data_IF_433213630838
#
_entry.id   IF_433213630838
#
_cell.length_a   1.000
_cell.length_b   1.000
_cell.length_c   1.000
_cell.angle_alpha   90.00
_cell.angle_beta   90.00
_cell.angle_gamma   90.00
#
_symmetry.space_group_name_H-M   'P 1'
#
loop_
_entity.id
_entity.type
_entity.pdbx_description
1 polymer ?
#
# COMPACT_ATOMS: atom_id res chain seq x y z
N UNK A 1 -8.40 21.54 -2.86
CA UNK A 1 -8.92 22.18 -4.73
C UNK A 1 -10.13 23.16 -4.80
N UNK A 2 -10.20 24.48 -4.78
CA UNK A 2 -11.38 24.87 -4.74
C UNK A 2 -11.29 24.61 -6.48
N UNK A 3 -12.63 23.95 -6.47
CA UNK A 3 -13.45 23.27 -8.04
C UNK A 3 -13.70 24.78 -8.18
N UNK A 4 -13.14 24.72 -9.67
CA UNK A 4 -13.91 25.80 -10.64
C UNK A 4 -15.76 25.92 -10.56
N UNK A 5 -16.60 26.38 -10.48
CA UNK A 5 -17.71 26.30 -10.89
C UNK A 5 -18.17 26.49 -12.31
N UNK A 6 -17.80 25.09 -12.92
CA UNK A 6 -18.54 24.82 -14.67
C UNK A 6 -19.82 25.08 -14.60
N UNK A 7 -20.24 26.14 -14.98
CA UNK A 7 -21.16 26.79 -16.33
C UNK A 7 -21.31 25.92 -17.03
N UNK A 8 -21.80 25.09 -17.98
CA UNK A 8 -21.72 24.60 -19.11
C UNK A 8 -22.79 24.99 -19.55
N UNK A 9 -23.66 25.85 -20.67
CA UNK A 9 -24.47 25.49 -21.61
C UNK A 9 -24.91 24.60 -21.99
N UNK A 10 -25.99 24.04 -21.82
CA UNK A 10 -26.61 22.35 -22.71
C UNK A 10 -26.87 23.11 -23.54
N UNK A 11 -27.12 22.51 -25.19
CA UNK A 11 -27.42 22.93 -26.13
C UNK A 11 -28.51 21.73 -26.13
N UNK A 12 -29.92 22.13 -26.52
CA UNK A 12 -31.19 21.40 -26.71
C UNK A 12 -31.22 20.95 -27.63
N UNK A 13 -30.88 19.52 -27.23
CA UNK A 13 -31.25 18.49 -27.80
C UNK A 13 -32.77 17.69 -27.77
N UNK A 14 -33.81 17.41 -28.31
CA UNK A 14 -34.93 16.69 -28.35
C UNK A 14 -34.82 15.52 -28.10
N UNK A 15 -35.54 14.71 -27.36
CA UNK A 15 -35.47 13.22 -27.38
C UNK A 15 -35.00 12.18 -26.20
N UNK A 16 -35.05 11.26 -26.00
CA UNK A 16 -34.74 10.13 -24.37
C UNK A 16 -33.23 10.60 -23.81
N UNK A 17 -32.26 11.34 -24.65
CA UNK A 17 -30.92 11.71 -24.61
C UNK A 17 -31.61 12.94 -23.48
N UNK A 18 -32.19 14.12 -23.60
CA UNK A 18 -32.24 14.97 -22.81
C UNK A 18 -32.73 15.04 -20.98
N UNK A 19 -33.94 13.72 -21.33
CA UNK A 19 -33.75 13.02 -20.05
C UNK A 19 -33.14 12.54 -19.15
N UNK A 20 -31.97 12.14 -19.56
CA UNK A 20 -30.82 11.53 -19.48
C UNK A 20 -29.62 12.22 -18.57
N UNK A 21 -29.76 13.23 -19.63
CA UNK A 21 -28.36 14.30 -19.37
C UNK A 21 -29.44 14.93 -18.02
N UNK A 22 -30.47 15.45 -17.77
CA UNK A 22 -31.27 15.92 -16.78
C UNK A 22 -31.07 15.02 -15.34
N UNK A 23 -31.07 13.95 -16.06
CA UNK A 23 -31.02 12.90 -14.63
C UNK A 23 -29.53 13.03 -14.19
N UNK A 24 -28.19 12.75 -14.78
CA UNK A 24 -27.56 12.48 -14.57
C UNK A 24 -26.36 14.00 -14.08
N UNK A 25 -27.47 15.55 -14.13
CA UNK A 25 -27.13 16.64 -13.53
C UNK A 25 -27.84 16.77 -12.09
N UNK A 26 -29.13 15.67 -12.56
CA UNK A 26 -29.52 15.81 -10.80
C UNK A 26 -29.04 15.08 -9.53
N UNK A 27 -28.70 14.58 -9.89
CA UNK A 27 -27.85 12.87 -9.36
C UNK A 27 -26.48 13.29 -8.80
N UNK A 28 -25.96 14.22 -9.53
CA UNK A 28 -24.62 15.13 -9.68
C UNK A 28 -24.72 16.30 -8.82
N UNK A 29 -25.78 16.82 -8.18
CA UNK A 29 -26.46 17.98 -7.70
C UNK A 29 -26.59 17.28 -6.00
N UNK A 30 -27.25 16.26 -6.38
CA UNK A 30 -27.52 15.48 -4.94
C UNK A 30 -26.15 15.24 -4.39
N UNK A 31 -25.31 14.36 -5.21
CA UNK A 31 -24.10 14.26 -4.89
C UNK A 31 -23.54 15.17 -4.12
N UNK A 32 -23.23 16.58 -4.82
CA UNK A 32 -22.91 17.80 -4.34
C UNK A 32 -23.20 17.72 -2.97
N UNK A 33 -24.57 18.01 -2.73
CA UNK A 33 -25.17 18.06 -1.40
C UNK A 33 -24.98 16.88 -0.01
N UNK A 34 -25.00 15.60 -0.64
CA UNK A 34 -24.64 14.72 0.01
C UNK A 34 -23.13 14.82 0.59
N UNK A 35 -22.23 15.37 0.21
CA UNK A 35 -20.98 15.46 0.29
C UNK A 35 -20.84 16.48 1.20
N UNK A 36 -21.58 17.70 1.20
CA UNK A 36 -21.68 18.93 1.91
C UNK A 36 -22.42 18.72 2.83
N UNK A 37 -23.19 18.03 3.15
CA UNK A 37 -23.98 17.09 4.12
C UNK A 37 -23.43 15.68 5.57
N UNK A 38 -21.96 15.82 4.68
CA UNK A 38 -21.49 14.42 4.94
C UNK A 38 -22.16 12.85 4.85
N UNK A 39 -22.91 13.20 4.68
CA UNK A 39 -23.88 11.63 4.35
C UNK A 39 -23.45 10.78 3.99
N UNK A 40 -22.92 9.70 4.30
CA UNK A 40 -22.19 8.62 3.54
C UNK A 40 -23.31 7.70 2.49
N UNK A 41 -24.04 7.75 3.21
CA UNK A 41 -25.78 7.00 2.54
C UNK A 41 -25.93 7.71 1.75
N UNK A 42 -26.10 9.19 1.66
CA UNK A 42 -26.77 9.44 0.21
C UNK A 42 -25.31 9.56 -0.80
N UNK A 43 -24.42 9.68 -0.48
CA UNK A 43 -22.78 9.90 -1.52
C UNK A 43 -22.93 8.57 -2.11
N UNK A 44 -23.19 7.47 -1.13
CA UNK A 44 -23.11 5.86 -1.89
C UNK A 44 -24.32 5.78 -3.21
N UNK A 45 -25.19 5.89 -2.56
CA UNK A 45 -26.47 6.33 -3.42
C UNK A 45 -26.69 6.85 -4.65
N UNK A 46 -25.84 8.45 -4.20
CA UNK A 46 -25.94 8.74 -5.96
C UNK A 46 -24.70 8.54 -6.64
N UNK A 47 -23.94 8.34 -5.94
CA UNK A 47 -22.35 7.38 -7.19
C UNK A 47 -23.05 6.34 -7.86
N UNK A 48 -24.03 5.47 -7.04
CA UNK A 48 -24.20 4.38 -7.53
C UNK A 48 -25.41 4.74 -8.76
N UNK A 49 -26.25 5.82 -8.69
CA UNK A 49 -26.87 6.55 -10.27
C UNK A 49 -26.46 6.87 -11.03
N UNK A 50 -25.45 7.61 -10.27
CA UNK A 50 -23.94 8.31 -11.99
C UNK A 50 -23.14 7.46 -12.56
N UNK A 51 -23.10 6.60 -12.00
CA UNK A 51 -22.02 5.42 -12.44
C UNK A 51 -22.24 5.05 -13.91
N UNK A 52 -23.92 4.23 -14.20
CA UNK A 52 -24.55 3.56 -15.03
C UNK A 52 -24.82 4.88 -16.48
N UNK A 53 -24.96 5.45 -15.67
CA UNK A 53 -25.16 7.04 -16.83
C UNK A 53 -24.03 7.36 -17.11
N UNK A 54 -22.85 7.75 -16.39
CA UNK A 54 -21.53 8.41 -17.12
C UNK A 54 -20.77 7.01 -17.64
N UNK A 55 -20.78 5.73 -17.65
CA UNK A 55 -20.63 4.54 -18.22
C UNK A 55 -21.26 4.45 -19.93
N UNK A 56 -22.76 4.71 -20.00
CA UNK A 56 -23.57 4.66 -21.39
C UNK A 56 -22.98 6.00 -22.05
N UNK A 57 -22.83 6.97 -21.35
CA UNK A 57 -22.54 8.04 -22.06
C UNK A 57 -20.76 7.94 -22.73
N UNK A 58 -20.16 7.56 -21.72
CA UNK A 58 -18.39 7.70 -22.56
C UNK A 58 -18.29 6.06 -23.07
N UNK A 59 -19.28 5.13 -23.07
CA UNK A 59 -19.22 4.16 -24.33
C UNK A 59 -19.98 4.28 -25.39
N UNK A 60 -20.95 4.99 -25.79
CA UNK A 60 -21.40 5.77 -27.18
C UNK A 60 -20.51 5.58 -27.65
N UNK A 61 -21.06 5.46 -29.19
CA UNK A 61 -20.37 5.76 -30.34
C UNK A 61 -20.25 7.10 -30.74
N UNK A 62 -19.10 7.48 -31.24
CA UNK A 62 -19.30 9.47 -32.13
C UNK A 62 -19.57 9.02 -33.33
N UNK A 63 -20.61 9.91 -33.16
CA UNK A 63 -20.97 10.55 -34.27
C UNK A 63 -20.50 10.46 -35.39
N UNK A 64 -21.58 10.20 -36.65
CA UNK A 64 -20.19 10.58 -38.08
C UNK A 64 -20.56 12.42 -38.58
N UNK A 65 -21.38 12.86 -37.82
CA UNK A 65 -21.55 14.42 -38.23
C UNK A 65 -20.93 15.27 -37.31
N UNK A 66 -20.18 16.58 -37.89
CA UNK A 66 -18.76 17.01 -37.54
C UNK A 66 -19.98 18.05 -36.06
N UNK A 67 -20.96 18.67 -36.12
CA UNK A 67 -21.36 19.33 -35.00
C UNK A 67 -22.02 18.45 -33.86
N UNK A 68 -22.56 16.79 -34.47
CA UNK A 68 -23.03 16.05 -33.32
C UNK A 68 -21.92 15.48 -32.69
N UNK A 69 -20.91 15.08 -33.53
CA UNK A 69 -19.49 15.28 -32.75
C UNK A 69 -19.04 16.24 -32.15
N UNK A 70 -18.90 17.51 -32.05
CA UNK A 70 -19.00 18.31 -31.32
C UNK A 70 -19.32 18.49 -29.98
N UNK A 71 -20.96 17.86 -29.88
CA UNK A 71 -21.94 17.92 -28.86
C UNK A 71 -21.61 16.70 -28.20
N UNK A 72 -21.38 15.43 -29.18
CA UNK A 72 -20.60 14.53 -28.01
C UNK A 72 -19.55 14.29 -27.62
N UNK A 73 -18.99 14.88 -28.16
CA UNK A 73 -17.74 15.28 -27.54
C UNK A 73 -17.91 15.73 -26.18
N UNK A 74 -18.31 17.37 -25.88
CA UNK A 74 -18.54 17.89 -24.95
C UNK A 74 -19.32 17.06 -23.77
N UNK A 75 -20.35 16.43 -24.21
CA UNK A 75 -20.90 15.53 -23.19
C UNK A 75 -19.97 14.28 -22.48
N UNK A 76 -19.02 13.54 -23.45
CA UNK A 76 -18.05 12.52 -23.20
C UNK A 76 -17.35 13.44 -21.58
N UNK A 77 -17.02 14.37 -22.24
CA UNK A 77 -16.35 15.22 -21.10
C UNK A 77 -16.65 15.60 -19.66
N UNK A 78 -17.98 16.28 -19.72
CA UNK A 78 -18.57 16.25 -18.81
C UNK A 78 -19.25 14.81 -18.15
N UNK A 79 -19.43 13.75 -18.40
CA UNK A 79 -19.52 12.42 -18.14
C UNK A 79 -18.32 12.63 -17.08
N UNK A 80 -16.99 12.13 -18.34
CA UNK A 80 -15.49 12.07 -17.49
C UNK A 80 -15.51 12.59 -16.20
N UNK A 81 -15.90 14.08 -16.23
CA UNK A 81 -15.44 15.03 -14.74
C UNK A 81 -16.61 14.46 -13.62
N UNK A 82 -17.55 14.23 -13.83
CA UNK A 82 -19.15 13.68 -12.96
C UNK A 82 -18.45 12.77 -12.45
N UNK A 83 -18.31 11.29 -13.19
CA UNK A 83 -17.42 10.42 -12.84
C UNK A 83 -16.34 10.45 -11.98
N UNK A 84 -15.05 11.21 -12.52
CA UNK A 84 -13.81 11.77 -11.23
C UNK A 84 -14.22 12.13 -10.22
N UNK A 85 -15.69 12.66 -10.13
CA UNK A 85 -15.64 13.62 -8.58
C UNK A 85 -16.49 12.41 -8.25
N UNK A 86 -16.93 11.64 -8.57
CA UNK A 86 -18.09 10.51 -7.87
C UNK A 86 -17.28 9.70 -7.16
N UNK A 87 -16.18 9.30 -7.73
CA UNK A 87 -14.77 9.00 -7.46
C UNK A 87 -14.48 9.25 -6.31
N UNK A 88 -14.25 10.46 -6.41
CA UNK A 88 -14.07 11.21 -5.44
C UNK A 88 -14.42 11.57 -4.33
N UNK A 89 -15.63 11.83 -4.50
CA UNK A 89 -16.61 11.78 -3.08
C UNK A 89 -16.51 10.34 -2.15
N UNK A 90 -16.74 9.42 -2.94
CA UNK A 90 -16.38 8.12 -2.28
C UNK A 90 -15.28 7.78 -1.48
N UNK A 91 -14.33 8.65 -2.22
CA UNK A 91 -12.95 8.46 -1.25
C UNK A 91 -12.79 9.67 -0.23
N UNK A 92 -13.24 10.68 -0.60
CA UNK A 92 -13.07 11.70 0.40
C UNK A 92 -13.56 11.54 1.98
N UNK A 93 -15.03 10.73 1.47
CA UNK A 93 -16.49 10.60 2.42
C UNK A 93 -15.59 9.44 3.49
N UNK A 94 -14.54 8.60 2.54
CA UNK A 94 -14.42 6.88 3.20
C UNK A 94 -13.78 7.31 4.52
N UNK A 95 -12.55 8.06 3.79
CA UNK A 95 -11.60 8.66 5.05
C UNK A 95 -11.76 9.51 5.93
N UNK A 96 -12.56 9.80 6.31
CA UNK A 96 -13.40 10.52 7.01
C UNK A 96 -14.53 9.79 8.16
N UNK A 97 -14.69 8.72 7.49
CA UNK A 97 -15.80 7.85 8.02
C UNK A 97 -15.26 6.88 9.33
N UNK A 98 -16.69 6.16 9.73
CA UNK A 98 -15.79 5.40 10.46
C UNK A 98 -15.80 4.03 9.93
N UNK A 99 -14.73 2.86 10.37
CA UNK A 99 -14.50 1.70 9.26
C UNK A 99 -15.58 0.85 8.66
N UNK A 100 -16.13 0.72 9.18
CA UNK A 100 -17.91 0.29 8.53
C UNK A 100 -17.98 0.69 7.11
N UNK A 101 -18.15 2.23 7.22
CA UNK A 101 -18.51 2.87 6.32
C UNK A 101 -17.14 2.81 5.22
N UNK A 102 -15.67 3.19 5.70
CA UNK A 102 -15.08 3.22 5.22
C UNK A 102 -14.46 2.11 3.99
N UNK A 103 -15.08 0.46 4.41
CA UNK A 103 -14.89 -0.82 3.97
C UNK A 103 -15.67 -0.37 3.22
N UNK A 104 -17.19 0.04 3.50
CA UNK A 104 -18.27 -0.14 2.42
C UNK A 104 -18.07 0.78 1.05
N UNK A 105 -17.48 2.07 1.19
CA UNK A 105 -17.63 3.29 0.46
C UNK A 105 -16.03 2.60 -0.77
N UNK A 106 -14.98 2.01 0.02
CA UNK A 106 -14.24 1.94 -1.01
C UNK A 106 -14.12 0.82 -1.57
N UNK A 107 -15.28 -0.74 -0.93
CA UNK A 107 -15.17 -1.44 -1.71
C UNK A 107 -16.37 -1.26 -3.31
N UNK A 108 -16.77 -0.11 -2.97
CA UNK A 108 -17.88 0.41 -3.88
C UNK A 108 -17.20 1.03 -4.97
N UNK A 109 -16.00 1.55 -4.29
CA UNK A 109 -15.06 2.30 -5.62
C UNK A 109 -14.18 1.72 -6.48
N UNK A 110 -13.60 0.01 -5.65
CA UNK A 110 -12.95 -0.85 -6.03
C UNK A 110 -13.76 -1.61 -7.18
N UNK A 111 -15.32 -1.63 -7.01
CA UNK A 111 -16.20 -2.55 -7.51
C UNK A 111 -16.30 -1.90 -9.06
N UNK A 112 -16.92 -0.25 -8.65
CA UNK A 112 -16.94 0.82 -9.94
C UNK A 112 -15.94 0.73 -10.88
N UNK A 113 -14.68 1.36 -10.48
CA UNK A 113 -13.52 1.43 -11.09
C UNK A 113 -12.26 1.10 -10.12
N UNK A 114 -12.09 -0.51 -10.72
CA UNK A 114 -10.62 -0.54 -10.12
C UNK A 114 -9.51 0.05 -10.49
N UNK A 115 -9.08 0.85 -11.42
CA UNK A 115 -8.80 1.74 -11.56
C UNK A 115 -8.42 3.37 -11.41
N UNK A 116 -9.87 3.06 -10.41
CA UNK A 116 -9.53 4.72 -9.97
C UNK A 116 -8.42 5.40 -9.20
N UNK A 117 -7.93 6.45 -9.43
CA UNK A 117 -6.36 6.80 -9.44
C UNK A 117 -6.25 7.16 -7.54
N UNK A 118 -7.95 7.35 -6.81
CA UNK A 118 -7.82 7.55 -5.24
C UNK A 118 -8.11 6.07 -4.68
N UNK A 119 -7.47 5.13 -5.90
CA UNK A 119 -7.79 4.05 -4.82
C UNK A 119 -6.47 3.85 -4.62
N UNK A 120 -5.08 4.31 -5.26
CA UNK A 120 -4.40 4.28 -4.81
C UNK A 120 -3.44 4.65 -3.13
N UNK A 121 -4.29 5.83 -3.04
CA UNK A 121 -4.22 6.34 -1.46
C UNK A 121 -5.37 6.03 -0.33
N UNK A 122 -5.93 4.93 -0.78
CA UNK A 122 -7.17 4.58 -0.43
C UNK A 122 -6.88 3.15 0.58
N UNK A 123 -5.93 1.87 -0.15
CA UNK A 123 -5.70 0.66 0.39
C UNK A 123 -5.13 1.13 1.63
N UNK A 124 -4.41 2.03 2.06
CA UNK A 124 -3.64 1.94 3.64
C UNK A 124 -5.16 2.25 4.76
N UNK A 125 -6.06 3.29 4.63
CA UNK A 125 -7.47 3.36 5.62
C UNK A 125 -8.16 1.99 5.15
N UNK A 126 -8.20 1.67 4.16
CA UNK A 126 -9.08 0.68 3.83
C UNK A 126 -9.03 -0.86 4.39
N UNK A 127 -7.41 -0.99 4.66
CA UNK A 127 -6.95 -2.15 5.45
C UNK A 127 -7.27 -2.46 6.33
N UNK A 128 -6.58 -1.13 7.10
CA UNK A 128 -6.99 -0.74 8.38
C UNK A 128 -8.41 -0.81 9.09
N UNK A 129 -9.61 -0.16 8.22
CA UNK A 129 -10.89 -0.51 8.38
C UNK A 129 -11.30 -1.90 8.21
N UNK A 130 -10.87 -2.75 7.14
CA UNK A 130 -11.28 -4.38 6.82
C UNK A 130 -10.69 -5.40 8.28
N UNK A 131 -9.41 -4.81 8.68
CA UNK A 131 -9.13 -5.14 10.01
C UNK A 131 -10.09 -5.19 11.13
N UNK A 132 -10.49 -3.70 11.96
CA UNK A 132 -11.05 -2.93 12.42
C UNK A 132 -12.99 -3.71 12.57
N UNK A 133 -13.23 -4.24 11.50
CA UNK A 133 -14.28 -4.65 11.26
C UNK A 133 -14.35 -6.62 11.01
N UNK A 134 -13.18 -7.28 11.44
CA UNK A 134 -13.15 -8.04 11.52
C UNK A 134 -12.62 -9.31 9.80
N UNK A 135 -12.77 -8.44 9.36
CA UNK A 135 -12.79 -8.64 7.79
C UNK A 135 -10.82 -9.16 7.51
N UNK A 136 -9.91 -9.06 8.48
CA UNK A 136 -8.73 -8.87 7.88
C UNK A 136 -7.96 -10.21 7.22
N UNK A 137 -9.12 -11.06 6.91
CA UNK A 137 -8.29 -12.39 6.12
C UNK A 137 -8.68 -11.94 4.51
N UNK A 138 -9.48 -10.82 4.48
CA UNK A 138 -9.82 -10.83 2.93
C UNK A 138 -8.43 -10.07 2.63
N UNK A 139 -7.55 -9.64 2.90
CA UNK A 139 -6.82 -8.19 2.69
C UNK A 139 -6.00 -9.02 1.61
N UNK A 140 -5.27 -10.13 1.98
CA UNK A 140 -4.53 -10.60 0.95
C UNK A 140 -4.87 -10.61 -0.19
N UNK A 141 -6.06 -10.96 -0.55
CA UNK A 141 -6.66 -11.29 -2.01
C UNK A 141 -7.27 -10.02 -2.32
N UNK A 142 -7.66 -9.12 -1.85
CA UNK A 142 -7.49 -8.16 -2.27
C UNK A 142 -6.44 -7.30 -2.56
N UNK A 143 -5.52 -7.07 -2.16
CA UNK A 143 -4.37 -6.70 -2.31
C UNK A 143 -3.66 -7.37 -3.97
N UNK A 144 -3.77 -8.94 -3.79
CA UNK A 144 -3.11 -9.05 -5.08
C UNK A 144 -3.46 -9.01 -6.03
N UNK A 145 -5.15 -8.86 -6.16
CA UNK A 145 -6.12 -7.77 -7.12
C UNK A 145 -6.17 -6.70 -7.49
N UNK A 146 -5.64 -5.93 -6.66
CA UNK A 146 -5.26 -4.49 -6.57
C UNK A 146 -3.87 -3.98 -7.23
N UNK A 147 -2.82 -4.68 -6.95
CA UNK A 147 -1.42 -5.09 -7.74
C UNK A 147 -1.34 -4.92 -8.91
N UNK A 148 -2.33 -5.62 -9.62
CA UNK A 148 -2.68 -5.48 -11.23
C UNK A 148 -2.62 -4.02 -11.63
N UNK A 149 -3.46 -3.00 -11.01
CA UNK A 149 -3.52 -1.73 -11.49
C UNK A 149 -3.09 -0.88 -10.88
N UNK A 150 -2.20 -1.03 -9.64
CA UNK A 150 -1.53 -0.64 -8.77
C UNK A 150 0.04 -1.28 -8.55
N UNK A 151 0.97 -1.39 -9.44
CA UNK A 151 2.17 -2.39 -8.86
C UNK A 151 3.33 -2.14 -8.62
N UNK A 152 3.07 -0.21 -8.30
CA UNK A 152 4.21 0.32 -7.15
C UNK A 152 3.09 0.84 -6.09
N UNK A 153 2.45 0.34 -5.31
CA UNK A 153 1.80 1.08 -4.25
C UNK A 153 2.00 0.55 -2.98
N UNK A 154 2.90 1.05 -2.28
CA UNK A 154 2.85 1.04 -1.29
C UNK A 154 2.56 -0.20 -0.17
N UNK A 155 1.47 0.15 0.07
CA UNK A 155 0.68 -0.24 1.38
C UNK A 155 -0.02 -1.64 0.58
N UNK A 156 -0.03 -2.12 -0.56
CA UNK A 156 -0.25 -3.27 -1.40
C UNK A 156 0.84 -4.38 -1.07
N UNK A 157 2.22 -3.64 -1.44
CA UNK A 157 3.60 -4.66 -1.47
C UNK A 157 3.74 -5.12 -0.23
N UNK A 158 3.76 -4.10 0.57
CA UNK A 158 3.51 -4.55 2.33
C UNK A 158 2.65 -5.75 2.62
N UNK A 159 1.76 -5.69 2.16
CA UNK A 159 0.39 -6.51 3.13
C UNK A 159 0.65 -8.45 2.31
N UNK A 160 1.19 -7.87 0.95
CA UNK A 160 1.46 -9.06 0.02
C UNK A 160 3.33 -9.28 0.62
N UNK A 161 3.72 -8.75 1.26
CA UNK A 161 5.28 -9.67 1.59
C UNK A 161 5.37 -10.12 3.04
N UNK A 162 3.96 -9.76 4.14
CA UNK A 162 3.92 -10.13 5.22
C UNK A 162 3.25 -11.51 5.00
N UNK A 163 1.89 -11.18 3.82
CA UNK A 163 1.09 -12.49 3.96
C UNK A 163 1.91 -13.71 2.83
N UNK A 164 2.76 -13.60 1.96
CA UNK A 164 3.70 -14.24 1.69
C UNK A 164 4.80 -14.84 2.68
N UNK A 165 5.17 -14.37 3.57
CA UNK A 165 6.10 -14.67 4.49
C UNK A 165 5.21 -15.16 5.60
N UNK A 166 4.49 -15.22 6.35
CA UNK A 166 3.25 -16.14 7.29
C UNK A 166 2.75 -17.30 6.57
N UNK A 167 2.62 -17.43 5.21
CA UNK A 167 2.34 -18.17 3.92
C UNK A 167 3.32 -19.06 4.01
N UNK A 168 5.28 -18.99 4.35
CA UNK A 168 6.34 -19.47 3.90
C UNK A 168 6.33 -19.41 2.70
N UNK A 169 5.72 -18.65 1.71
CA UNK A 169 6.50 -18.61 0.64
C UNK A 169 7.74 -17.60 0.24
N UNK A 170 8.94 -18.24 0.56
CA UNK A 170 9.81 -17.06 0.60
C UNK A 170 10.31 -16.20 -0.26
N UNK A 171 10.05 -16.69 -1.95
CA UNK A 171 10.85 -16.33 -2.97
C UNK A 171 9.38 -14.65 -3.69
N UNK A 172 8.16 -15.41 -3.30
CA UNK A 172 7.21 -14.51 -3.38
C UNK A 172 7.20 -13.28 -1.99
N UNK A 173 7.93 -13.83 -0.84
CA UNK A 173 8.03 -12.82 -0.13
C UNK A 173 8.99 -11.41 -0.18
N UNK A 174 10.15 -12.29 -0.91
CA UNK A 174 11.14 -11.81 -1.02
C UNK A 174 11.07 -10.86 -2.42
N UNK A 175 10.25 -11.09 -3.44
CA UNK A 175 9.82 -10.39 -4.32
C UNK A 175 9.06 -9.08 -3.93
N UNK A 176 8.06 -9.21 -3.42
CA UNK A 176 7.22 -8.18 -3.11
C UNK A 176 8.34 -7.10 -1.77
N UNK A 177 9.37 -7.87 -0.46
CA UNK A 177 9.59 -6.69 -0.20
C UNK A 177 10.90 -5.99 -0.46
N UNK A 178 11.55 -6.65 -1.72
CA UNK A 178 12.26 -5.81 -2.55
C UNK A 178 11.76 -4.58 -3.27
N UNK A 179 10.60 -5.00 -3.81
CA UNK A 179 9.53 -3.65 -4.84
C UNK A 179 9.44 -2.96 -3.82
N UNK A 180 9.05 -3.58 -2.30
CA UNK A 180 8.66 -1.86 -1.26
C UNK A 180 9.37 -1.32 -1.40
N UNK A 181 10.52 -1.54 -0.76
CA UNK A 181 11.76 -1.02 -0.77
C UNK A 181 12.79 -0.09 -1.48
N UNK A 182 12.32 -0.35 -3.34
CA UNK A 182 12.71 0.29 -3.92
C UNK A 182 11.79 1.25 -4.52
N UNK A 183 10.41 1.18 -4.05
CA UNK A 183 9.40 2.06 -4.37
C UNK A 183 9.58 2.94 -3.10
N UNK A 184 9.75 3.09 -1.86
CA UNK A 184 9.71 3.82 -0.93
C UNK A 184 11.35 4.27 -0.84
N UNK A 185 12.15 3.83 -1.40
CA UNK A 185 13.28 4.56 -1.97
C UNK A 185 13.21 6.13 -2.97
N UNK A 186 12.33 6.11 -3.79
CA UNK A 186 11.96 7.09 -4.91
C UNK A 186 10.74 7.69 -4.81
N UNK A 187 9.86 7.17 -4.24
CA UNK A 187 8.34 7.71 -3.75
C UNK A 187 8.33 9.22 -2.99
N UNK A 188 7.75 10.66 -3.50
CA UNK A 188 8.11 11.56 -2.45
C UNK A 188 6.97 11.50 -1.21
N UNK A 189 7.18 12.24 -0.58
CA UNK A 189 5.84 12.38 0.31
C UNK A 189 4.97 12.81 -0.38
N UNK A 190 3.61 12.57 -0.05
CA UNK A 190 2.15 12.93 -0.62
C UNK A 190 1.87 14.17 -0.36
N UNK A 191 1.18 14.93 -1.23
CA UNK A 191 0.89 16.68 -0.79
C UNK A 191 -0.12 16.40 0.67
N UNK A 192 -1.03 15.82 0.38
CA UNK A 192 -2.08 15.55 1.42
C UNK A 192 -1.74 15.31 3.09
N UNK A 193 -0.61 14.61 3.00
CA UNK A 193 0.25 13.90 4.27
C UNK A 193 0.96 14.66 4.92
N UNK A 194 1.03 15.00 6.23
CA UNK A 194 1.86 15.99 6.91
C UNK A 194 3.36 14.68 7.03
N UNK A 195 4.43 15.49 6.79
CA UNK A 195 5.79 15.00 6.73
C UNK A 195 6.23 13.73 7.72
N UNK A 196 5.87 14.36 9.07
CA UNK A 196 6.07 13.51 10.32
C UNK A 196 5.70 12.18 10.15
N UNK A 197 3.38 12.43 9.75
CA UNK A 197 3.57 11.01 9.27
C UNK A 197 4.00 10.29 7.89
N UNK A 198 3.75 10.79 7.40
CA UNK A 198 4.63 9.96 6.11
C UNK A 198 6.15 8.97 6.48
N UNK A 199 6.86 10.38 7.21
CA UNK A 199 8.00 9.53 7.25
C UNK A 199 8.05 8.48 8.84
N UNK A 200 7.20 8.71 9.27
CA UNK A 200 6.44 7.22 9.80
C UNK A 200 5.85 6.09 9.29
N UNK A 201 5.51 6.41 8.61
CA UNK A 201 4.75 5.25 7.55
C UNK A 201 5.67 4.63 6.68
N UNK A 202 6.88 5.64 5.95
CA UNK A 202 8.07 5.08 5.22
C UNK A 202 8.66 4.54 6.04
N UNK A 203 9.51 4.93 7.10
CA UNK A 203 10.22 4.12 7.96
C UNK A 203 9.47 2.92 8.36
N UNK A 204 8.47 2.95 8.69
CA UNK A 204 8.35 1.60 9.26
C UNK A 204 7.99 0.69 8.18
N UNK A 205 7.73 0.77 7.12
CA UNK A 205 7.22 0.08 5.81
C UNK A 205 8.96 -0.55 5.00
N UNK A 206 9.99 0.69 4.97
CA UNK A 206 11.23 0.36 5.19
C UNK A 206 11.40 -0.51 5.95
N UNK A 207 11.97 -0.34 7.07
CA UNK A 207 12.17 -1.38 7.98
C UNK A 207 11.45 -2.69 7.85
N UNK A 208 10.38 -2.84 7.57
CA UNK A 208 9.60 -4.29 7.13
C UNK A 208 9.89 -4.67 5.87
N UNK A 209 10.18 -4.24 4.78
CA UNK A 209 10.35 -4.90 3.98
C UNK A 209 12.15 -5.46 3.58
N UNK A 210 13.52 -4.26 4.69
CA UNK A 210 14.24 -4.72 4.50
C UNK A 210 14.53 -6.28 5.20
N UNK A 211 13.75 -6.38 6.60
CA UNK A 211 13.85 -7.33 7.73
C UNK A 211 13.04 -8.70 7.36
N UNK A 212 12.20 -8.50 6.21
CA UNK A 212 11.70 -9.74 4.87
C UNK A 212 12.88 -10.80 4.37
N UNK A 213 13.12 -9.24 3.77
CA UNK A 213 14.20 -9.98 2.44
C UNK A 213 15.51 -10.69 3.17
N UNK A 214 15.99 -9.74 4.66
CA UNK A 214 17.49 -10.15 5.34
C UNK A 214 17.12 -11.69 6.24
N UNK A 215 15.74 -11.39 6.65
CA UNK A 215 15.21 -12.87 7.38
C UNK A 215 15.43 -13.98 6.41
N UNK A 216 15.23 -13.77 4.91
CA UNK A 216 14.74 -14.78 3.79
C UNK A 216 16.67 -15.27 3.25
N UNK A 217 17.21 -13.91 3.35
CA UNK A 217 18.57 -14.51 2.81
C UNK A 217 19.02 -14.61 4.16
N UNK A 218 18.93 -14.72 5.24
CA UNK A 218 19.30 -15.51 6.47
C UNK A 218 19.02 -16.81 6.69
N UNK A 219 17.39 -17.26 6.34
CA UNK A 219 17.49 -18.90 6.00
C UNK A 219 18.23 -19.61 4.90
N UNK A 220 18.51 -18.58 3.70
CA UNK A 220 18.96 -19.30 2.83
C UNK A 220 20.60 -19.83 2.73
N UNK A 221 20.88 -18.66 3.74
CA UNK A 221 22.38 -18.86 3.83
C UNK A 221 23.63 -18.07 3.39
N UNK A 222 22.75 -17.13 2.56
CA UNK A 222 23.22 -15.90 2.01
C UNK A 222 23.32 -15.01 2.20
N UNK A 223 24.82 -14.52 3.03
CA UNK A 223 25.17 -13.77 4.33
C UNK A 223 25.53 -12.58 3.67
N UNK A 224 26.43 -11.95 3.03
CA UNK A 224 26.32 -11.10 2.34
C UNK A 224 25.09 -10.55 2.00
N UNK A 225 24.06 -10.62 1.78
CA UNK A 225 22.56 -10.23 1.38
C UNK A 225 22.08 -10.07 2.62
N UNK A 226 21.64 -11.35 4.01
CA UNK A 226 21.44 -11.41 4.91
C UNK A 226 21.61 -10.07 5.94
N UNK A 227 23.15 -9.71 5.73
CA UNK A 227 24.09 -8.18 6.77
C UNK A 227 23.85 -6.76 5.59
N UNK A 228 23.62 -7.11 4.88
CA UNK A 228 23.05 -5.72 3.67
C UNK A 228 21.69 -5.37 4.18
N UNK A 229 21.17 -5.73 4.12
CA UNK A 229 19.49 -6.05 4.46
C UNK A 229 19.25 -5.73 5.75
N UNK A 230 19.45 -6.60 6.88
CA UNK A 230 19.13 -6.48 8.10
C UNK A 230 19.84 -5.39 8.81
N UNK A 231 20.80 -4.88 8.41
CA UNK A 231 21.96 -3.68 9.10
C UNK A 231 20.83 -2.47 8.33
N UNK A 232 19.82 -2.43 7.43
CA UNK A 232 19.68 -1.74 6.61
C UNK A 232 17.86 -1.56 7.56
N UNK A 233 17.63 -2.85 7.80
CA UNK A 233 16.55 -2.91 9.13
C UNK A 233 16.63 -2.38 10.18
N UNK A 234 17.54 -2.63 10.52
CA UNK A 234 17.77 -1.80 12.04
C UNK A 234 17.66 -0.88 12.44
N UNK A 235 17.80 0.72 12.16
CA UNK A 235 17.76 1.58 12.31
C UNK A 235 15.66 1.96 12.74
N UNK A 236 15.09 1.32 11.73
CA UNK A 236 14.04 0.98 11.92
C UNK A 236 13.00 0.43 12.73
N UNK A 237 13.57 -1.10 12.97
CA UNK A 237 13.28 -2.37 14.14
C UNK A 237 13.33 -2.17 15.24
N UNK A 238 14.52 -1.76 15.74
CA UNK A 238 15.18 -1.66 17.04
C UNK A 238 14.49 -1.78 18.19
N UNK A 239 13.13 -0.99 18.21
CA UNK A 239 11.87 -0.77 19.44
C UNK A 239 10.69 -2.25 19.26
N UNK A 240 11.09 -2.76 18.43
CA UNK A 240 10.32 -3.84 17.99
C UNK A 240 11.15 -5.05 18.40
N UNK A 241 10.91 -5.84 19.67
CA UNK A 241 11.68 -6.98 19.70
C UNK A 241 11.58 -8.18 19.07
N UNK A 242 10.26 -8.33 18.73
CA UNK A 242 9.80 -9.52 17.88
C UNK A 242 10.60 -9.38 16.42
N UNK A 243 10.93 -8.19 15.66
CA UNK A 243 11.71 -8.16 14.25
C UNK A 243 12.96 -8.08 14.98
N UNK A 244 13.81 -7.15 16.21
CA UNK A 244 15.13 -7.32 16.43
C UNK A 244 15.81 -7.99 16.95
N UNK A 245 14.79 -9.54 17.70
CA UNK A 245 16.03 -10.40 18.03
C UNK A 245 16.12 -11.50 16.93
N UNK A 246 14.95 -12.19 16.03
CA UNK A 246 15.77 -12.71 14.55
C UNK A 246 16.76 -11.94 14.27
N UNK A 247 16.62 -10.71 13.73
CA UNK A 247 17.48 -9.55 12.90
C UNK A 247 18.99 -10.19 13.36
N UNK A 248 19.11 -9.41 14.89
CA UNK A 248 20.31 -9.88 15.52
C UNK A 248 20.76 -11.23 15.35
N UNK A 249 19.99 -12.00 15.44
CA UNK A 249 20.25 -13.35 15.27
C UNK A 249 21.05 -13.91 14.17
N UNK A 250 20.33 -13.42 12.97
CA UNK A 250 20.78 -13.70 11.09
C UNK A 250 21.98 -12.60 11.32
N UNK A 251 22.12 -11.64 11.77
CA UNK A 251 23.42 -10.67 11.59
C UNK A 251 24.32 -11.48 11.76
N UNK A 252 24.05 -12.05 13.48
CA UNK A 252 25.80 -12.44 14.26
C UNK A 252 25.98 -13.96 12.90
N UNK A 253 24.46 -14.75 12.87
CA UNK A 253 25.54 -15.53 11.90
C UNK A 253 25.89 -15.33 10.71
N UNK A 254 25.76 -14.47 9.60
CA UNK A 254 25.98 -13.99 8.66
C UNK A 254 27.72 -13.24 8.46
N UNK A 255 27.71 -12.31 9.87
CA UNK A 255 28.99 -11.66 10.36
C UNK A 255 30.04 -12.85 10.83
N UNK A 256 29.82 -13.97 11.14
CA UNK A 256 30.48 -14.92 11.75
C UNK A 256 31.17 -15.35 10.57
N UNK A 257 30.17 -16.12 9.61
CA UNK A 257 30.23 -17.00 8.32
C UNK A 257 31.09 -15.72 7.14
N UNK A 258 30.65 -14.76 7.01
CA UNK A 258 31.41 -13.90 6.35
C UNK A 258 32.74 -13.66 7.02
N UNK A 259 32.92 -13.42 8.30
CA UNK A 259 34.36 -13.37 8.95
C UNK A 259 35.28 -14.98 8.69
N UNK A 260 34.95 -15.92 9.09
CA UNK A 260 35.49 -16.99 8.47
C UNK A 260 36.04 -17.26 7.19
N UNK A 261 35.25 -17.19 6.26
CA UNK A 261 35.18 -17.11 4.60
C UNK A 261 36.47 -16.02 4.41
N UNK A 262 36.44 -14.58 4.73
CA UNK A 262 37.16 -13.51 4.58
C UNK A 262 38.86 -13.40 5.87
N UNK A 263 38.62 -14.60 6.46
CA UNK A 263 39.79 -14.63 7.78
C UNK A 263 39.71 -13.61 8.20
N UNK A 264 38.71 -12.56 8.54
CA UNK A 264 38.60 -11.17 9.32
C UNK A 264 38.20 -11.35 10.41
N UNK A 265 39.18 -11.27 11.83
CA UNK A 265 38.64 -11.05 13.25
C UNK A 265 37.74 -10.41 13.65
N UNK A 266 37.20 -9.48 13.16
CA UNK A 266 36.41 -8.28 13.44
C UNK A 266 35.52 -8.40 13.29
N UNK A 267 34.82 -9.55 12.15
CA UNK A 267 33.63 -10.08 11.62
C UNK A 267 33.11 -10.65 12.21
N UNK A 268 33.95 -11.58 12.98
CA UNK A 268 33.48 -12.74 13.41
C UNK A 268 33.22 -12.34 14.93
N UNK A 269 33.98 -11.14 15.21
CA UNK A 269 33.56 -10.79 16.90
C UNK A 269 32.36 -9.90 16.74
N UNK A 270 32.07 -9.27 15.65
CA UNK A 270 30.72 -8.51 15.45
C UNK A 270 29.41 -9.40 15.53
N UNK A 271 29.66 -10.74 15.18
CA UNK A 271 29.16 -11.67 14.83
C UNK A 271 28.47 -11.95 16.55
N UNK A 272 29.47 -12.13 17.22
CA UNK A 272 29.57 -12.46 18.33
C UNK A 272 28.79 -11.60 19.52
N UNK A 273 28.81 -10.07 19.24
CA UNK A 273 28.01 -9.32 19.66
C UNK A 273 26.59 -8.94 19.11
N UNK A 274 26.26 -9.18 17.92
CA UNK A 274 24.60 -9.45 17.21
C UNK A 274 24.09 -10.26 17.73
N UNK A 275 24.89 -11.80 18.06
CA UNK A 275 24.36 -12.65 18.70
C UNK A 275 23.98 -12.52 20.63
N UNK A 276 24.92 -11.97 21.13
CA UNK A 276 24.72 -11.02 22.78
C UNK A 276 23.78 -10.40 22.79
N UNK A 277 23.70 -9.30 21.72
CA UNK A 277 22.25 -8.42 21.19
C UNK A 277 20.39 -9.34 21.02
N UNK A 278 20.94 -10.38 20.39
CA UNK A 278 19.65 -11.44 20.25
C UNK A 278 19.11 -11.89 21.55
N UNK A 279 20.32 -12.45 22.15
CA UNK A 279 20.31 -13.27 23.25
C UNK A 279 19.55 -12.58 24.48
N UNK A 280 20.09 -10.92 24.75
CA UNK A 280 19.52 -10.31 25.54
C UNK A 280 17.39 -9.75 25.36
N UNK A 281 17.37 -10.51 24.03
CA UNK A 281 15.83 -10.14 23.93
C UNK A 281 15.74 -11.56 24.18
N UNK A 282 14.42 -11.98 24.97
CA UNK A 282 13.47 -12.72 25.06
C UNK A 282 12.70 -13.55 23.56
N UNK A 283 13.39 -14.48 23.18
CA UNK A 283 12.85 -14.89 22.12
C UNK A 283 13.06 -16.62 21.83
N UNK A 284 12.43 -17.00 20.80
CA UNK A 284 12.89 -18.55 20.46
C UNK A 284 14.75 -19.08 19.61
N UNK A 285 15.19 -17.56 19.48
CA UNK A 285 16.87 -16.91 19.47
C UNK A 285 17.67 -17.05 21.22
N UNK A 286 17.22 -16.92 21.74
CA UNK A 286 17.94 -16.57 23.00
C UNK A 286 19.02 -17.52 23.70
N UNK A 287 18.57 -18.81 23.82
CA UNK A 287 19.39 -20.09 23.80
C UNK A 287 20.68 -20.05 23.04
N UNK A 288 20.13 -20.16 22.02
CA UNK A 288 20.94 -20.43 20.39
C UNK A 288 22.09 -19.34 20.16
N UNK A 289 21.32 -17.82 20.64
CA UNK A 289 22.02 -16.85 20.58
C UNK A 289 23.33 -16.72 21.25
N UNK A 290 23.01 -16.81 22.58
CA UNK A 290 23.96 -16.92 23.55
C UNK A 290 25.35 -18.03 23.54
N UNK A 291 24.66 -19.31 22.96
CA UNK A 291 25.57 -20.14 22.75
C UNK A 291 26.56 -20.14 21.58
N UNK A 292 25.77 -19.40 20.13
CA UNK A 292 26.49 -19.05 19.25
C UNK A 292 27.60 -17.21 19.58
N UNK A 293 27.60 -16.77 20.35
CA UNK A 293 28.56 -15.75 21.26
C UNK A 293 29.36 -16.31 21.72
N UNK A 294 29.53 -17.14 22.59
CA UNK A 294 30.42 -17.76 23.09
C UNK A 294 31.32 -18.19 21.99
N UNK A 295 31.05 -18.96 21.40
CA UNK A 295 31.86 -19.85 20.26
C UNK A 295 32.26 -19.17 19.35
N UNK A 296 31.79 -18.23 18.92
CA UNK A 296 32.45 -16.81 17.84
C UNK A 296 33.43 -16.47 18.79
N UNK A 297 33.60 -15.95 19.76
CA UNK A 297 34.40 -15.26 21.15
C UNK A 297 35.67 -16.33 21.13
N UNK A 298 35.38 -17.17 21.44
CA UNK A 298 36.27 -18.71 21.41
C UNK A 298 36.92 -19.13 20.34
N UNK A 299 36.25 -18.95 18.59
CA UNK A 299 37.23 -18.84 17.93
C UNK A 299 38.06 -17.35 17.06
N UNK A 300 37.12 -16.19 17.20
CA UNK A 300 38.00 -15.57 16.99
C UNK A 300 39.25 -15.23 17.89
N UNK A 301 39.45 -15.87 19.62
CA UNK A 301 40.51 -15.50 19.77
C UNK A 301 41.77 -16.63 19.88
N UNK A 302 41.53 -17.22 18.39
CA UNK A 302 42.27 -18.27 17.67
C UNK A 302 42.74 -17.41 16.51
N UNK A 303 42.21 -16.59 15.82
CA UNK A 303 42.37 -15.46 14.78
C UNK A 303 43.11 -15.09 14.91
N UNK A 304 44.69 -14.86 14.16
CA UNK A 304 45.64 -14.33 14.12
C UNK A 304 44.96 -12.82 13.70
#
# INVERSE_FOLDING_TARGET
MKLPALSIAMVLLAGPVVARADKLEDAFQLLKTAVESKDAAQVKKQVLEIYPLTCEVTMSAAPKDEEEKAAWTSRVAYAKDVELYAEYALYATAIQSPAATTVDLISTLEEQNPKSKYLNDAYGPYFVALNRTGAAAKVPAIAEKALANFPENEDLLLVLADAAMSRKQSDRALTYANRLTAVLSKHPKPEAVAAADWERKRSASLGHGYWIAGMIYGERNQYAATDKNLRAALPFIKSNDAMSAPAYFYLGMANYQLGLMTLNKALVLEGARFSDQSAAIASAYTEQARHNALVMKAEAAKMR
#
